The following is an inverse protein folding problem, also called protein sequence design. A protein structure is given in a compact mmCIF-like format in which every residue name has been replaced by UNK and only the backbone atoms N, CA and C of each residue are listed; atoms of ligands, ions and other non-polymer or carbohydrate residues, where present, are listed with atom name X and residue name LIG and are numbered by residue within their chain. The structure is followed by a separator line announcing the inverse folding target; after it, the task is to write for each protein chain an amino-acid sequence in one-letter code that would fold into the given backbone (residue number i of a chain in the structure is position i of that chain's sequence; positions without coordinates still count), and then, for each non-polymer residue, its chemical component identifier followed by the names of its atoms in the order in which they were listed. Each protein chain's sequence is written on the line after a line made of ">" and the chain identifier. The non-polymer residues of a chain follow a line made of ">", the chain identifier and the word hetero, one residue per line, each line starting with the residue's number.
data_IF_920733083230
#
_entry.id   IF_920733083230
#
_cell.length_a   1.000
_cell.length_b   1.000
_cell.length_c   1.000
_cell.angle_alpha   90.00
_cell.angle_beta   90.00
_cell.angle_gamma   90.00
#
_symmetry.space_group_name_H-M   'P 1'
#
loop_
_entity.id
_entity.type
_entity.pdbx_description
1 polymer ?
#
# COMPACT_ATOMS: atom_id res chain seq x y z
N UNK A 1 -1.08 14.39 20.27
CA UNK A 1 -1.42 14.60 18.60
C UNK A 1 -1.08 15.57 17.97
N UNK A 2 -0.30 15.21 16.94
CA UNK A 2 0.36 16.07 15.66
C UNK A 2 -0.21 17.40 15.37
N UNK A 3 0.80 18.42 14.95
CA UNK A 3 0.43 19.45 14.14
C UNK A 3 -0.73 19.82 13.08
N UNK A 4 -0.61 18.83 12.16
CA UNK A 4 -2.07 18.39 11.66
C UNK A 4 -3.01 18.48 12.14
N UNK A 5 -3.09 17.30 13.51
CA UNK A 5 -4.23 17.11 13.83
C UNK A 5 -5.21 18.37 14.87
N UNK A 6 -4.08 19.05 15.31
CA UNK A 6 -4.51 20.52 16.23
C UNK A 6 -4.86 21.54 15.40
N UNK A 7 -4.58 21.07 13.69
CA UNK A 7 -5.72 22.12 12.85
C UNK A 7 -6.90 21.99 12.22
N UNK A 8 -7.45 20.60 12.93
CA UNK A 8 -8.40 19.75 12.13
C UNK A 8 -8.26 19.27 11.12
N UNK A 9 -7.14 18.66 10.42
CA UNK A 9 -6.38 18.51 9.55
C UNK A 9 -6.24 16.74 9.47
N UNK A 10 -7.32 15.79 9.09
CA UNK A 10 -6.56 14.29 8.92
C UNK A 10 -5.08 14.12 8.56
N UNK A 11 -4.62 13.25 9.31
CA UNK A 11 -3.07 12.94 9.28
C UNK A 11 -3.20 11.68 8.45
N UNK A 12 -2.49 11.50 8.01
CA UNK A 12 -1.97 10.06 7.89
C UNK A 12 -0.36 9.36 7.99
N UNK A 13 -0.02 7.60 7.66
CA UNK A 13 1.26 7.49 8.13
C UNK A 13 1.45 6.48 6.31
N UNK A 14 2.77 6.94 5.90
CA UNK A 14 3.07 6.12 4.85
C UNK A 14 4.37 5.04 5.38
N UNK A 15 3.97 3.29 4.89
CA UNK A 15 5.14 2.94 5.58
C UNK A 15 5.33 1.73 4.86
N UNK A 16 6.05 0.61 4.87
CA UNK A 16 6.76 -0.82 3.70
C UNK A 16 5.95 -1.70 5.33
N UNK A 17 5.00 -2.51 4.72
CA UNK A 17 4.33 -3.46 5.00
C UNK A 17 5.42 -4.53 6.06
N UNK A 18 6.08 -4.52 5.18
CA UNK A 18 7.26 -5.53 5.67
C UNK A 18 8.46 -4.87 6.83
N UNK A 19 8.49 -3.62 7.35
CA UNK A 19 9.18 -2.89 7.59
C UNK A 19 9.59 -3.17 9.00
N UNK A 20 8.90 -4.48 9.65
CA UNK A 20 8.78 -4.72 11.49
C UNK A 20 9.10 -6.22 10.73
N UNK A 21 9.97 -6.66 9.43
CA UNK A 21 10.09 -8.33 9.61
C UNK A 21 11.70 -7.72 10.09
N UNK A 22 12.02 -9.06 11.05
CA UNK A 22 13.62 -9.33 11.47
C UNK A 22 13.92 -10.01 9.85
N UNK A 23 15.29 -8.92 10.05
CA UNK A 23 16.14 -9.22 8.79
C UNK A 23 17.10 -10.00 9.77
N UNK A 24 17.97 -11.39 8.90
CA UNK A 24 19.17 -11.86 9.26
C UNK A 24 18.98 -12.87 10.56
N UNK A 25 19.61 -12.59 12.13
CA UNK A 25 19.06 -13.93 12.64
C UNK A 25 18.25 -12.95 13.81
N UNK A 26 18.62 -11.82 14.12
CA UNK A 26 17.59 -10.86 15.28
C UNK A 26 17.72 -9.42 14.77
N UNK A 27 18.04 -9.05 13.71
CA UNK A 27 18.02 -7.40 13.47
C UNK A 27 16.67 -6.59 12.81
N UNK A 28 16.30 -5.75 12.66
CA UNK A 28 15.51 -4.80 11.99
C UNK A 28 16.56 -3.92 11.01
N UNK A 29 15.91 -3.48 9.90
CA UNK A 29 16.17 -2.67 8.57
C UNK A 29 15.90 -1.49 9.45
N UNK A 30 17.22 -0.31 9.94
CA UNK A 30 17.06 0.54 10.35
C UNK A 30 16.27 1.74 9.72
N UNK A 31 15.76 1.32 8.08
CA UNK A 31 15.73 2.47 7.37
C UNK A 31 14.43 2.46 7.56
N UNK A 32 13.38 1.40 8.38
CA UNK A 32 12.27 0.91 7.98
C UNK A 32 11.97 1.46 9.53
N UNK A 33 10.20 1.63 9.52
CA UNK A 33 9.75 2.44 10.51
C UNK A 33 8.96 1.22 11.37
N UNK A 34 9.00 1.11 12.94
CA UNK A 34 7.72 0.08 13.30
C UNK A 34 6.50 0.67 13.43
N UNK A 35 6.20 0.46 11.90
CA UNK A 35 4.51 1.10 12.07
C UNK A 35 3.33 0.19 12.81
N UNK A 36 3.34 -0.81 13.23
CA UNK A 36 2.87 -1.10 14.79
C UNK A 36 3.01 -0.76 15.42
N UNK A 37 2.99 0.65 15.86
CA UNK A 37 2.98 1.45 16.55
C UNK A 37 2.79 2.66 16.39
N UNK A 38 2.12 3.28 15.63
CA UNK A 38 1.46 3.94 15.00
C UNK A 38 0.54 4.11 15.51
N UNK A 39 0.20 5.60 15.62
CA UNK A 39 -1.28 5.90 16.21
C UNK A 39 -2.22 5.36 15.10
N UNK A 40 -3.53 4.78 16.07
CA UNK A 40 -4.53 4.91 15.25
C UNK A 40 -5.46 5.69 14.70
N UNK A 41 -5.49 6.88 15.69
CA UNK A 41 -5.62 8.08 14.77
C UNK A 41 -5.96 8.31 13.53
N UNK A 42 -3.95 7.81 13.05
CA UNK A 42 -3.81 8.48 11.80
C UNK A 42 -4.40 7.64 10.67
N UNK A 43 -4.87 7.50 9.40
CA UNK A 43 -4.79 6.86 8.21
C UNK A 43 -3.42 5.81 7.75
N UNK A 44 -3.88 4.86 7.71
CA UNK A 44 -2.36 4.12 7.77
C UNK A 44 -2.31 3.72 6.02
N UNK A 45 -1.38 3.76 5.60
CA UNK A 45 -1.29 3.73 4.07
C UNK A 45 -0.22 3.01 3.56
N UNK A 46 -0.38 1.69 4.09
CA UNK A 46 0.99 0.62 3.64
C UNK A 46 0.96 0.68 2.10
N UNK A 47 2.15 0.62 1.51
CA UNK A 47 2.76 0.62 0.28
C UNK A 47 3.05 -0.79 -0.08
N UNK A 48 1.88 -1.16 -0.69
CA UNK A 48 1.39 -2.60 -1.08
C UNK A 48 1.59 -2.93 -2.60
N UNK A 49 2.59 -2.70 -2.96
CA UNK A 49 3.26 -2.58 -3.94
C UNK A 49 4.12 -3.78 -4.63
N UNK A 50 4.21 -4.76 -3.90
CA UNK A 50 5.64 -5.78 -4.13
C UNK A 50 5.65 -6.37 -6.07
N UNK A 51 6.56 -6.66 -6.46
CA UNK A 51 7.07 -6.90 -7.42
C UNK A 51 7.15 -8.79 -7.19
N UNK A 52 6.19 -9.22 -7.70
CA UNK A 52 5.91 -10.99 -7.68
C UNK A 52 5.08 -11.61 -8.56
N UNK A 53 4.60 -11.29 -9.65
CA UNK A 53 4.09 -11.97 -10.59
C UNK A 53 2.39 -12.18 -10.48
N UNK A 54 2.17 -12.67 -8.99
CA UNK A 54 0.79 -12.65 -8.91
C UNK A 54 0.29 -11.51 -7.65
N UNK A 55 -1.01 -11.26 -7.49
CA UNK A 55 -1.97 -11.07 -6.28
C UNK A 55 -1.39 -11.29 -5.16
N UNK A 56 -1.10 -12.13 -4.87
CA UNK A 56 -0.93 -12.75 -3.28
C UNK A 56 0.14 -11.82 -2.69
N UNK A 57 1.51 -11.59 -3.31
CA UNK A 57 2.00 -10.72 -2.16
C UNK A 57 1.35 -9.61 -1.62
N UNK A 58 0.84 -9.07 -2.59
CA UNK A 58 -0.11 -7.79 -2.37
C UNK A 58 -0.61 -7.84 -1.48
N UNK A 59 -2.02 -8.87 -1.63
CA UNK A 59 -2.85 -9.69 -0.62
C UNK A 59 -2.19 -9.68 0.53
N UNK A 60 -1.01 -10.31 0.75
CA UNK A 60 -0.44 -10.79 2.14
C UNK A 60 0.04 -9.65 2.78
N UNK A 61 0.63 -8.38 2.12
CA UNK A 61 0.74 -7.26 3.06
C UNK A 61 0.08 -6.67 3.38
N UNK A 62 -1.04 -6.54 2.62
CA UNK A 62 -2.14 -5.85 3.28
C UNK A 62 -2.87 -6.58 4.33
N UNK A 63 -3.67 -8.03 4.35
CA UNK A 63 -3.55 -9.03 5.24
C UNK A 63 -2.91 -8.60 6.60
N UNK A 64 -1.37 -8.29 6.28
CA UNK A 64 -0.32 -8.38 7.64
C UNK A 64 -0.94 -7.41 8.32
N UNK A 65 -0.82 -6.01 7.82
CA UNK A 65 -1.61 -4.70 8.38
C UNK A 65 -2.98 -4.33 9.00
N UNK A 66 -3.56 -5.38 8.21
CA UNK A 66 -4.88 -5.54 9.30
C UNK A 66 -4.66 -6.36 10.26
N UNK A 67 -3.73 -7.44 10.56
CA UNK A 67 -3.71 -8.09 11.99
C UNK A 67 -3.35 -7.15 13.07
N UNK A 68 -2.80 -5.99 12.85
CA UNK A 68 -2.42 -4.81 13.68
C UNK A 68 -3.47 -4.06 13.96
N UNK A 69 -3.84 -3.12 12.45
CA UNK A 69 -4.92 -2.32 12.70
C UNK A 69 -6.15 -2.80 13.50
N UNK A 70 -6.57 -1.67 14.15
CA UNK A 70 -7.98 -1.98 14.74
C UNK A 70 -8.78 -1.72 13.83
N UNK A 71 -10.23 -1.80 14.61
CA UNK A 71 -11.29 -1.30 13.91
C UNK A 71 -11.67 -0.20 13.60
N UNK A 72 -10.90 1.02 14.34
CA UNK A 72 -11.10 2.42 14.45
C UNK A 72 -9.88 2.81 13.33
N UNK A 73 -9.11 2.09 12.83
CA UNK A 73 -7.73 2.65 12.02
C UNK A 73 -8.06 2.55 10.23
N UNK A 74 -8.48 3.19 9.43
CA UNK A 74 -8.50 3.99 8.35
C UNK A 74 -7.27 3.28 7.35
N UNK A 75 -7.28 2.27 7.07
CA UNK A 75 -6.26 1.31 5.92
C UNK A 75 -6.28 1.46 4.88
N UNK A 76 -5.67 2.21 4.24
CA UNK A 76 -6.07 2.73 2.18
C UNK A 76 -4.70 2.46 1.73
N UNK A 77 -4.70 0.61 1.24
CA UNK A 77 -3.45 0.48 0.82
C UNK A 77 -2.67 1.39 -0.27
N UNK A 78 -1.83 1.73 -0.80
CA UNK A 78 -1.12 2.20 -1.70
C UNK A 78 -0.86 1.02 -2.85
N UNK A 79 -1.53 0.57 -3.76
CA UNK A 79 -0.97 0.42 -5.11
C UNK A 79 -0.08 0.68 -6.00
N UNK A 80 0.79 -0.34 -6.85
CA UNK A 80 1.63 0.35 -8.20
C UNK A 80 0.89 -0.69 -9.46
N UNK A 81 1.09 -0.26 -10.47
CA UNK A 81 0.78 -0.77 -11.28
C UNK A 81 -0.36 -0.06 -12.60
N UNK A 82 -0.63 -0.41 -13.91
CA UNK A 82 -0.85 -0.10 -14.40
C UNK A 82 -2.57 -1.08 -15.12
N UNK A 83 -3.98 0.00 -15.16
CA UNK A 83 -4.98 -0.51 -16.15
C UNK A 83 -4.87 -1.61 -16.71
N UNK A 84 -5.71 -2.79 -16.60
CA UNK A 84 -5.61 -4.03 -17.94
C UNK A 84 -4.81 -3.84 -18.07
N UNK A 85 -3.34 -4.21 -17.85
CA UNK A 85 -2.40 -4.94 -17.79
C UNK A 85 -1.05 -5.76 -16.86
N UNK A 86 -0.40 -6.32 -17.21
CA UNK A 86 0.66 -6.26 -16.06
C UNK A 86 1.89 -6.24 -16.13
N UNK A 87 2.69 -5.24 -15.86
CA UNK A 87 4.14 -4.66 -16.14
C UNK A 87 5.33 -5.53 -15.31
N UNK A 88 6.17 -5.85 -15.89
CA UNK A 88 7.64 -6.44 -15.30
C UNK A 88 7.17 -7.16 -13.68
N UNK A 89 6.45 -7.81 -13.71
CA UNK A 89 6.04 -8.61 -12.82
C UNK A 89 4.93 -7.87 -11.70
N UNK A 90 4.52 -6.70 -12.33
CA UNK A 90 3.51 -6.27 -11.46
C UNK A 90 1.79 -6.40 -11.89
N UNK A 91 1.18 -7.49 -10.95
CA UNK A 91 -0.09 -7.65 -12.00
C UNK A 91 -1.19 -5.99 -12.60
N UNK A 92 -1.92 -6.01 -12.90
CA UNK A 92 -3.14 -5.10 -13.17
C UNK A 92 -3.73 -4.28 -12.14
N UNK A 93 -3.80 -2.86 -11.96
CA UNK A 93 -4.31 -2.60 -11.08
C UNK A 93 -6.07 -3.36 -10.38
N UNK A 94 -6.67 -3.43 -11.77
CA UNK A 94 -7.86 -4.09 -11.60
C UNK A 94 -7.38 -5.69 -10.78
N UNK A 95 -6.78 -6.61 -10.90
CA UNK A 95 -6.62 -7.72 -10.32
C UNK A 95 -6.17 -7.69 -9.01
N UNK A 96 -5.19 -6.72 -8.82
CA UNK A 96 -4.92 -6.10 -7.35
C UNK A 96 -6.07 -5.82 -6.40
N UNK A 97 -6.95 -4.82 -6.96
CA UNK A 97 -7.96 -4.82 -6.35
C UNK A 97 -8.85 -5.47 -6.12
N UNK A 98 -9.05 -6.45 -7.14
CA UNK A 98 -10.12 -7.57 -6.81
C UNK A 98 -9.92 -8.98 -5.74
N UNK A 99 -8.33 -9.09 -5.86
CA UNK A 99 -7.59 -9.52 -4.84
C UNK A 99 -7.86 -9.40 -3.77
N UNK A 100 -7.48 -8.08 -3.22
CA UNK A 100 -7.84 -6.99 -2.12
C UNK A 100 -9.40 -7.40 -1.65
N UNK A 101 -10.25 -6.95 -2.10
CA UNK A 101 -11.93 -7.36 -2.17
C UNK A 101 -12.32 -8.54 -1.52
N UNK A 102 -11.59 -9.40 -2.05
CA UNK A 102 -11.34 -10.97 -1.90
C UNK A 102 -11.04 -11.55 0.11
N UNK A 103 -10.20 -10.99 0.09
CA UNK A 103 -9.17 -11.46 1.12
C UNK A 103 -9.45 -10.08 2.14
N UNK A 104 -9.87 -8.96 2.24
CA UNK A 104 -9.92 -7.72 3.23
C UNK A 104 -11.22 -7.12 2.85
N UNK A 105 -12.34 -8.21 2.49
CA UNK A 105 -13.49 -6.87 2.56
C UNK A 105 -14.17 -5.38 3.42
N UNK A 106 -13.12 -5.24 4.35
CA UNK A 106 -13.23 -4.06 5.02
C UNK A 106 -12.56 -2.82 4.36
N UNK A 107 -11.71 -2.86 3.25
CA UNK A 107 -11.22 -1.97 2.34
C UNK A 107 -11.97 -1.35 1.90
N UNK A 108 -11.99 0.33 1.96
CA UNK A 108 -13.11 0.92 1.26
C UNK A 108 -12.40 1.49 -0.08
N UNK A 109 -10.87 1.85 0.21
CA UNK A 109 -10.80 2.78 -0.57
C UNK A 109 -8.96 1.99 -0.71
N UNK A 110 -8.55 2.78 -1.22
CA UNK A 110 -6.95 2.71 -2.42
C UNK A 110 -6.47 3.94 -3.16
N UNK A 111 -5.03 3.77 -2.70
CA UNK A 111 -3.94 4.82 -3.07
C UNK A 111 -3.65 3.95 -4.56
N UNK A 112 -3.17 5.02 -5.44
CA UNK A 112 -2.64 4.80 -6.66
C UNK A 112 -1.18 5.40 -6.47
N UNK A 113 -0.26 4.08 -6.16
CA UNK A 113 1.43 5.04 -5.94
C UNK A 113 2.07 5.11 -7.71
N UNK A 114 2.39 6.25 -8.25
CA UNK A 114 2.84 6.48 -9.83
C UNK A 114 4.82 6.45 -9.72
N UNK A 115 5.08 5.88 -10.56
CA UNK A 115 6.51 5.95 -11.05
C UNK A 115 6.96 7.06 -12.00
N UNK A 116 6.56 7.74 -11.98
CA UNK A 116 6.16 8.99 -12.74
C UNK A 116 7.74 9.66 -12.83
N UNK A 117 8.20 9.92 -11.67
CA UNK A 117 9.51 10.43 -11.56
C UNK A 117 10.32 9.93 -11.44
N UNK A 118 10.56 8.43 -10.87
CA UNK A 118 11.96 7.73 -11.44
C UNK A 118 11.54 6.77 -12.64
N UNK A 119 10.50 6.91 -13.14
CA UNK A 119 10.13 5.95 -14.78
C UNK A 119 9.16 6.77 -15.42
N UNK A 120 9.13 7.94 -16.37
CA UNK A 120 8.18 9.04 -16.73
C UNK A 120 7.85 7.63 -17.83
N UNK A 121 8.78 6.92 -18.52
CA UNK A 121 8.49 5.88 -19.71
C UNK A 121 7.18 5.00 -19.19
N UNK A 122 7.39 4.84 -18.45
CA UNK A 122 6.44 3.40 -17.70
C UNK A 122 4.79 4.20 -17.15
N UNK A 123 4.78 5.69 -16.94
CA UNK A 123 3.56 6.18 -16.86
C UNK A 123 2.69 7.07 -18.22
N UNK A 124 3.90 7.34 -18.96
CA UNK A 124 3.32 7.90 -20.51
C UNK A 124 3.15 7.10 -20.89
N UNK A 125 3.01 5.82 -21.34
CA UNK A 125 1.94 5.00 -21.28
C UNK A 125 0.29 5.29 -21.78
N UNK A 126 0.10 6.23 -22.21
CA UNK A 126 -1.31 6.83 -21.88
C UNK A 126 -2.22 6.07 -23.00
N UNK A 127 -2.65 5.01 -21.92
CA UNK A 127 -3.75 4.51 -22.96
C UNK A 127 -5.34 4.92 -22.71
N UNK A 128 -5.43 5.46 -24.06
CA UNK A 128 -7.32 5.78 -24.51
C UNK A 128 -7.90 5.38 -23.94
N UNK A 129 -9.18 5.53 -23.21
CA UNK A 129 -10.12 4.61 -23.14
C UNK A 129 -10.78 4.77 -24.28
N UNK A 130 -11.14 3.95 -24.91
CA UNK A 130 -12.17 4.08 -26.15
C UNK A 130 -13.46 3.67 -25.91
N UNK A 131 -14.37 4.55 -25.42
CA UNK A 131 -15.68 4.13 -25.16
C UNK A 131 -16.35 3.29 -26.08
#
# INVERSE_FOLDING_TARGET
>A
ELAAERAGVQAGAVFFPDGNQVVGRMGYDSRLQPWEHFPRSLEWHPMSYGVCGHTGCIANLVKRVFKWASSETDVKPALAGTWGRSIKNRPSLENQMQALRRVTPQINSVSHFAFSWQNPEFDRERKFCRL
#
